data_IF_247979057870
#
_entry.id   IF_247979057870
#
_cell.length_a   1.000
_cell.length_b   1.000
_cell.length_c   1.000
_cell.angle_alpha   90.00
_cell.angle_beta   90.00
_cell.angle_gamma   90.00
#
_symmetry.space_group_name_H-M   'P 1'
#
loop_
_entity.id
_entity.type
_entity.pdbx_description
1 polymer ?
#
# COMPACT_ATOMS: atom_id res chain seq x y z
N UNK A 1 -32.50 -25.06 -2.17
CA UNK A 1 -32.54 -23.65 -1.45
C UNK A 1 -31.67 -23.57 -0.79
N UNK A 2 -30.52 -23.63 -0.39
CA UNK A 2 -29.45 -23.20 0.81
C UNK A 2 -28.14 -22.53 0.01
N UNK A 3 -27.88 -21.54 -1.40
CA UNK A 3 -26.79 -21.19 -1.34
C UNK A 3 -26.59 -19.94 -0.76
N UNK A 4 -27.76 -19.41 -0.09
CA UNK A 4 -27.88 -18.17 0.14
C UNK A 4 -27.57 -17.94 2.64
N UNK A 5 -27.67 -19.22 2.68
CA UNK A 5 -27.82 -18.79 4.43
C UNK A 5 -25.79 -19.10 4.49
N UNK A 6 -25.32 -19.48 3.68
CA UNK A 6 -23.80 -19.57 4.30
C UNK A 6 -23.06 -18.48 4.05
N UNK A 7 -23.69 -17.65 2.54
CA UNK A 7 -22.97 -16.04 2.32
C UNK A 7 -23.49 -15.25 3.45
N UNK A 8 -24.67 -15.84 3.91
CA UNK A 8 -25.44 -14.48 5.51
C UNK A 8 -24.39 -14.75 6.37
N UNK A 9 -24.21 -16.23 6.88
CA UNK A 9 -23.35 -15.94 7.92
C UNK A 9 -21.83 -15.50 7.87
N UNK A 10 -21.49 -16.21 6.72
CA UNK A 10 -19.93 -15.51 6.49
C UNK A 10 -19.88 -13.87 6.22
N UNK A 11 -20.83 -13.26 5.81
CA UNK A 11 -21.40 -12.04 5.90
C UNK A 11 -21.35 -11.39 7.44
N UNK A 12 -21.98 -11.53 8.15
CA UNK A 12 -22.12 -11.58 9.34
C UNK A 12 -20.84 -11.62 10.40
N UNK A 13 -20.25 -12.80 10.23
CA UNK A 13 -18.94 -13.14 11.00
C UNK A 13 -18.31 -12.02 10.32
N UNK A 14 -17.82 -11.62 9.12
CA UNK A 14 -17.30 -10.26 8.42
C UNK A 14 -17.38 -9.01 9.10
N UNK A 15 -18.53 -8.95 9.31
CA UNK A 15 -18.99 -7.49 10.74
C UNK A 15 -18.96 -7.96 11.57
N UNK A 16 -18.66 -8.40 12.31
CA UNK A 16 -18.44 -9.06 13.13
C UNK A 16 -16.95 -8.72 13.68
N UNK A 17 -16.11 -9.11 12.75
CA UNK A 17 -14.94 -8.97 12.88
C UNK A 17 -14.18 -7.66 12.36
N UNK A 18 -14.91 -6.84 11.57
CA UNK A 18 -15.06 -5.57 11.04
C UNK A 18 -15.19 -4.59 13.16
N UNK A 19 -16.14 -4.97 13.50
CA UNK A 19 -16.46 -4.34 14.84
C UNK A 19 -15.61 -4.43 15.65
N UNK A 20 -14.70 -6.08 15.60
CA UNK A 20 -13.86 -6.07 16.78
C UNK A 20 -12.30 -5.55 16.29
N UNK A 21 -12.37 -5.69 15.24
CA UNK A 21 -11.24 -4.24 14.72
C UNK A 21 -11.24 -3.03 15.52
N UNK A 22 -12.64 -2.60 15.30
CA UNK A 22 -13.20 -1.30 15.54
C UNK A 22 -13.28 -1.09 16.97
N UNK A 23 -13.10 -2.01 17.90
CA UNK A 23 -13.49 -2.17 19.18
C UNK A 23 -11.64 -2.28 20.03
N UNK A 24 -11.33 -2.77 18.97
CA UNK A 24 -9.42 -3.14 19.52
C UNK A 24 -9.04 -1.87 19.44
N UNK A 25 -9.32 -1.42 18.08
CA UNK A 25 -8.51 0.17 18.05
C UNK A 25 -9.35 1.61 18.55
N UNK A 26 -11.02 1.05 19.32
CA UNK A 26 -11.20 2.40 20.65
C UNK A 26 -10.63 2.14 21.67
N UNK A 27 -10.27 0.60 21.96
CA UNK A 27 -10.24 0.23 23.72
C UNK A 27 -8.85 1.08 24.03
N UNK A 28 -7.87 1.51 22.63
CA UNK A 28 -6.48 1.60 22.75
C UNK A 28 -6.56 3.16 23.29
N UNK A 29 -7.53 3.87 22.68
CA UNK A 29 -7.33 5.49 23.57
C UNK A 29 -7.29 5.47 25.70
N UNK A 30 -6.30 6.32 25.61
CA UNK A 30 -6.51 5.97 27.25
C UNK A 30 -7.22 6.54 27.80
N UNK A 31 -8.34 6.43 28.44
CA UNK A 31 -8.94 7.23 28.99
C UNK A 31 -8.76 8.31 29.66
N UNK A 32 -7.30 9.70 29.44
CA UNK A 32 -6.81 10.42 30.15
C UNK A 32 -7.95 11.49 30.26
N UNK A 33 -8.70 12.60 30.89
CA UNK A 33 -9.44 13.87 30.98
C UNK A 33 -9.27 14.62 30.11
N UNK A 34 -8.90 14.77 28.94
CA UNK A 34 -8.44 15.55 27.94
C UNK A 34 -9.87 16.61 27.68
N UNK A 35 -9.67 17.83 27.55
CA UNK A 35 -10.50 18.63 27.38
C UNK A 35 -11.39 18.64 25.98
N UNK A 36 -12.64 18.28 25.98
CA UNK A 36 -13.89 18.22 24.56
C UNK A 36 -13.27 18.85 23.43
N UNK A 37 -12.61 19.90 23.51
CA UNK A 37 -11.61 20.50 21.92
C UNK A 37 -10.36 19.95 22.03
N UNK A 38 -9.77 19.27 22.73
CA UNK A 38 -8.56 18.36 22.42
C UNK A 38 -8.83 17.12 21.69
N UNK A 39 -10.32 16.84 21.77
CA UNK A 39 -10.58 15.01 20.91
C UNK A 39 -10.88 15.83 19.66
N UNK A 40 -11.70 16.96 19.44
CA UNK A 40 -11.88 17.34 17.66
C UNK A 40 -11.17 17.62 17.44
N UNK A 41 -9.80 17.86 17.60
CA UNK A 41 -8.46 18.41 16.97
C UNK A 41 -7.59 17.14 16.99
N UNK A 42 -7.78 15.97 17.72
CA UNK A 42 -7.06 14.92 17.96
C UNK A 42 -7.62 14.04 16.81
N UNK A 43 -9.67 13.78 16.33
CA UNK A 43 -10.18 13.52 15.48
C UNK A 43 -9.60 14.00 14.21
N UNK A 44 -9.45 15.28 13.61
CA UNK A 44 -8.85 15.66 12.49
C UNK A 44 -7.79 15.67 11.98
N UNK A 45 -6.81 15.39 13.11
CA UNK A 45 -5.35 14.98 12.95
C UNK A 45 -5.25 13.17 12.16
N UNK A 46 -5.93 12.25 13.20
CA UNK A 46 -6.50 11.19 12.33
C UNK A 46 -6.84 11.33 11.30
N UNK A 47 -8.02 11.83 10.72
CA UNK A 47 -8.64 12.00 9.58
C UNK A 47 -7.49 12.33 8.19
N UNK A 48 -6.64 13.08 8.75
CA UNK A 48 -5.72 13.26 7.94
C UNK A 48 -4.47 12.57 7.49
N UNK A 49 -4.54 11.68 9.04
CA UNK A 49 -3.56 10.13 9.06
C UNK A 49 -3.99 9.03 8.04
N UNK A 50 -5.19 8.88 7.81
CA UNK A 50 -6.41 8.50 7.26
C UNK A 50 -6.53 8.40 5.77
N UNK A 51 -6.54 9.82 5.77
CA UNK A 51 -6.68 10.39 4.39
C UNK A 51 -5.16 10.24 3.33
N UNK A 52 -3.99 10.59 3.93
CA UNK A 52 -2.67 10.19 3.58
C UNK A 52 -2.51 8.86 3.59
N UNK A 53 -3.13 7.44 4.19
CA UNK A 53 -3.05 6.31 4.00
C UNK A 53 -3.84 5.65 2.82
N UNK A 54 -5.02 6.25 2.80
CA UNK A 54 -5.84 5.64 1.65
C UNK A 54 -5.06 6.49 0.55
N UNK A 55 -4.86 7.38 -0.11
CA UNK A 55 -3.55 8.00 -0.78
C UNK A 55 -2.77 7.32 -1.06
N UNK A 56 -2.26 6.51 -0.07
CA UNK A 56 -0.80 5.99 -0.72
C UNK A 56 -0.96 4.77 -1.06
N UNK A 57 -1.87 3.93 -0.35
CA UNK A 57 -2.91 2.86 -0.79
C UNK A 57 -3.28 2.85 -2.48
N UNK A 58 -4.11 3.87 -2.53
CA UNK A 58 -4.49 3.83 -3.98
C UNK A 58 -3.05 4.26 -4.88
N UNK A 59 -1.73 5.21 -4.55
CA UNK A 59 -0.31 4.97 -5.71
C UNK A 59 0.05 3.75 -5.55
N UNK A 60 0.13 2.97 -4.39
CA UNK A 60 0.86 1.56 -4.63
C UNK A 60 -0.08 0.69 -5.52
N UNK A 61 -1.68 0.89 -5.34
CA UNK A 61 -2.00 0.09 -6.53
C UNK A 61 -1.93 0.18 -7.78
N UNK A 62 -2.18 1.60 -7.77
CA UNK A 62 -1.61 2.24 -9.42
C UNK A 62 -0.51 1.94 -10.32
N UNK A 63 0.79 2.07 -9.51
CA UNK A 63 1.66 1.27 -9.91
C UNK A 63 1.88 0.05 -9.95
N UNK A 64 1.00 -0.71 -9.29
CA UNK A 64 0.90 -2.39 -9.51
C UNK A 64 0.12 -2.97 -10.70
N UNK A 65 -0.81 -2.02 -10.89
CA UNK A 65 -1.75 -1.52 -12.35
C UNK A 65 -0.83 -1.49 -13.91
N UNK A 66 0.26 -0.67 -13.78
CA UNK A 66 1.09 0.21 -14.43
C UNK A 66 1.99 -0.82 -14.79
N UNK A 67 2.64 -1.61 -13.36
CA UNK A 67 3.79 -2.41 -13.89
C UNK A 67 2.81 -4.16 -14.16
N UNK A 68 1.99 -4.68 -14.15
CA UNK A 68 1.08 -5.11 -14.82
C UNK A 68 1.09 -5.25 -16.21
N UNK A 69 0.35 -3.86 -16.83
CA UNK A 69 0.31 -3.52 -18.24
C UNK A 69 1.51 -3.64 -19.01
N UNK A 70 2.62 -3.35 -18.11
CA UNK A 70 3.81 -3.09 -18.97
C UNK A 70 4.27 -4.66 -18.93
N UNK A 71 3.59 -5.39 -18.33
CA UNK A 71 4.19 -6.85 -17.87
C UNK A 71 3.39 -7.59 -19.21
N UNK A 72 2.09 -7.14 -19.38
CA UNK A 72 1.48 -7.82 -20.61
C UNK A 72 1.84 -7.62 -22.24
N UNK A 73 2.70 -5.83 -21.77
CA UNK A 73 2.59 -5.02 -23.37
C UNK A 73 4.26 -6.17 -23.52
N UNK A 74 5.35 -6.27 -22.83
CA UNK A 74 6.13 -6.85 -22.88
C UNK A 74 6.46 -8.27 -22.95
N UNK A 75 5.42 -8.82 -22.67
CA UNK A 75 5.10 -10.37 -22.94
C UNK A 75 4.37 -10.47 -24.67
N UNK A 76 3.26 -9.61 -24.96
CA UNK A 76 3.37 -9.55 -26.12
C UNK A 76 4.23 -9.16 -27.35
N UNK A 77 4.81 -8.56 -27.07
CA UNK A 77 6.34 -8.11 -27.54
C UNK A 77 6.94 -9.20 -28.19
N UNK A 78 7.68 -9.64 -26.88
CA UNK A 78 8.26 -11.54 -26.76
C UNK A 78 7.50 -12.25 -27.78
N UNK A 79 6.21 -12.35 -27.62
CA UNK A 79 5.57 -13.54 -28.35
C UNK A 79 5.85 -12.92 -29.90
N UNK A 80 5.52 -12.04 -30.46
CA UNK A 80 5.70 -11.43 -31.55
C UNK A 80 7.24 -11.98 -31.60
N UNK A 81 8.28 -11.48 -31.37
CA UNK A 81 9.83 -11.45 -31.59
C UNK A 81 9.86 -13.30 -31.99
N UNK A 82 9.55 -13.45 -30.58
CA UNK A 82 9.70 -15.29 -30.95
C UNK A 82 9.11 -16.19 -31.94
N UNK A 83 7.91 -15.61 -32.12
CA UNK A 83 7.29 -15.95 -33.56
C UNK A 83 8.34 -16.02 -35.11
N UNK A 84 8.66 -15.00 -34.87
CA UNK A 84 9.63 -14.36 -36.15
C UNK A 84 10.64 -14.94 -36.11
N UNK A 85 11.35 -15.28 -35.04
CA UNK A 85 12.86 -15.76 -34.99
C UNK A 85 12.46 -17.56 -35.30
N UNK A 86 11.25 -18.11 -34.85
CA UNK A 86 10.76 -19.23 -34.74
C UNK A 86 10.55 -19.59 -36.44
N UNK A 87 9.90 -18.73 -37.26
CA UNK A 87 9.77 -18.77 -39.22
C UNK A 87 11.17 -18.54 -39.19
N UNK A 88 12.19 -18.09 -38.70
CA UNK A 88 13.53 -18.21 -39.53
C UNK A 88 14.23 -18.97 -39.80
N UNK A 89 14.18 -20.20 -39.23
CA UNK A 89 15.13 -21.50 -39.12
C UNK A 89 16.45 -21.48 -38.60
N UNK A 90 16.53 -19.92 -38.14
CA UNK A 90 18.28 -20.02 -37.54
C UNK A 90 18.00 -20.66 -36.40
N UNK A 91 18.95 -21.68 -36.75
CA UNK A 91 19.34 -22.59 -35.16
C UNK A 91 19.90 -21.47 -34.28
N UNK A 92 19.06 -21.32 -33.08
CA UNK A 92 19.25 -20.86 -31.68
C UNK A 92 20.56 -20.97 -31.43
N UNK A 93 21.67 -19.72 -32.03
CA UNK A 93 23.21 -19.62 -31.59
C UNK A 93 22.99 -19.16 -29.86
N UNK A 94 24.09 -19.76 -29.81
CA UNK A 94 24.34 -19.25 -27.89
C UNK A 94 24.08 -17.69 -27.88
N UNK A 95 24.14 -16.59 -28.98
CA UNK A 95 24.45 -15.10 -28.91
C UNK A 95 23.23 -15.02 -29.17
N UNK A 96 22.15 -15.23 -29.90
CA UNK A 96 20.63 -15.34 -29.64
C UNK A 96 20.08 -15.47 -28.31
N UNK A 97 20.03 -16.44 -27.66
CA UNK A 97 19.75 -16.56 -26.27
C UNK A 97 20.54 -15.28 -24.51
N UNK A 98 21.87 -14.96 -25.09
CA UNK A 98 22.11 -13.64 -25.01
C UNK A 98 21.46 -12.32 -24.76
N UNK A 99 21.10 -12.23 -25.88
CA UNK A 99 19.93 -11.20 -26.35
C UNK A 99 18.55 -11.23 -25.86
N UNK A 100 17.93 -12.33 -25.74
CA UNK A 100 16.83 -12.41 -24.99
C UNK A 100 16.73 -11.97 -23.71
N UNK A 101 17.84 -12.94 -23.02
CA UNK A 101 18.59 -13.06 -21.33
C UNK A 101 18.24 -11.58 -21.09
N UNK A 102 19.25 -10.65 -21.79
CA UNK A 102 18.91 -8.96 -21.53
C UNK A 102 17.94 -8.49 -21.67
N UNK A 103 16.78 -8.74 -22.62
CA UNK A 103 15.47 -8.40 -22.87
C UNK A 103 15.13 -8.63 -21.61
N UNK A 104 14.96 -9.83 -21.58
CA UNK A 104 14.15 -10.36 -20.30
C UNK A 104 14.69 -9.71 -18.71
N UNK A 105 15.66 -8.93 -18.39
CA UNK A 105 16.46 -8.84 -17.46
C UNK A 105 16.25 -6.72 -17.48
N UNK A 106 16.47 -6.61 -18.85
CA UNK A 106 14.94 -5.34 -18.55
C UNK A 106 13.89 -5.06 -18.58
N UNK A 107 13.32 -5.80 -18.94
CA UNK A 107 11.87 -5.83 -18.59
C UNK A 107 11.65 -6.14 -17.40
N UNK A 108 12.36 -6.94 -16.27
CA UNK A 108 12.31 -6.65 -15.17
C UNK A 108 12.51 -5.76 -14.43
N UNK A 109 13.98 -4.76 -14.90
CA UNK A 109 13.83 -3.65 -14.04
C UNK A 109 13.29 -2.93 -14.60
N UNK A 110 12.64 -2.59 -15.78
CA UNK A 110 11.28 -1.72 -15.94
C UNK A 110 9.90 -1.87 -14.93
N UNK A 111 9.60 -2.92 -14.56
CA UNK A 111 8.48 -3.51 -13.72
C UNK A 111 9.21 -3.03 -12.14
N UNK A 112 9.75 -3.18 -11.84
CA UNK A 112 10.62 -2.89 -10.39
C UNK A 112 10.81 -1.81 -10.55
N UNK A 113 11.76 -0.56 -11.31
CA UNK A 113 11.54 0.45 -11.43
C UNK A 113 10.06 1.02 -11.10
N UNK A 114 9.38 0.93 -11.59
CA UNK A 114 8.00 1.29 -11.51
C UNK A 114 7.28 1.31 -10.05
N UNK A 115 7.07 -0.03 -9.87
CA UNK A 115 6.78 -0.51 -8.36
C UNK A 115 7.39 0.09 -7.06
N UNK A 116 9.03 0.37 -7.68
CA UNK A 116 9.71 1.20 -6.43
C UNK A 116 9.61 2.86 -6.31
N UNK A 117 9.03 3.75 -7.48
CA UNK A 117 8.63 4.63 -7.60
C UNK A 117 7.68 4.77 -7.04
N UNK A 118 6.39 3.82 -7.16
CA UNK A 118 5.08 3.60 -6.49
C UNK A 118 5.09 3.68 -4.68
N UNK A 119 6.00 2.70 -4.29
CA UNK A 119 6.31 2.48 -3.31
C UNK A 119 7.06 3.97 -2.44
N UNK A 120 7.43 4.53 -3.21
CA UNK A 120 8.91 5.47 -2.52
C UNK A 120 7.55 7.20 -2.66
N UNK A 121 6.96 6.88 -3.78
CA UNK A 121 5.72 8.12 -3.86
C UNK A 121 4.32 7.73 -2.19
N UNK A 122 4.32 6.46 -2.50
CA UNK A 122 3.32 6.29 -0.99
C UNK A 122 3.95 6.25 0.01
N UNK A 123 5.31 6.07 0.29
CA UNK A 123 6.02 6.42 1.55
C UNK A 123 6.13 7.93 1.56
N UNK A 124 6.20 9.22 0.71
CA UNK A 124 6.50 10.14 0.76
C UNK A 124 5.00 11.05 1.18
N UNK A 125 3.86 10.97 0.51
CA UNK A 125 2.61 10.83 0.69
C UNK A 125 2.36 10.33 2.81
N UNK A 126 2.70 9.39 2.85
CA UNK A 126 2.55 9.18 4.43
C UNK A 126 3.36 9.63 5.13
N UNK A 127 4.62 10.45 4.92
CA UNK A 127 5.91 11.03 5.84
C UNK A 127 4.86 12.73 5.81
N UNK A 128 4.53 12.75 4.83
CA UNK A 128 4.01 14.64 4.58
C UNK A 128 2.09 14.63 5.66
N UNK A 129 1.61 13.23 4.95
CA UNK A 129 0.44 13.19 6.14
C UNK A 129 0.48 13.23 7.63
N UNK A 130 1.57 12.83 7.83
CA UNK A 130 1.89 12.24 9.48
C UNK A 130 2.65 13.92 9.87
N UNK A 131 3.21 14.39 8.68
CA UNK A 131 3.90 15.74 9.55
C UNK A 131 2.81 16.71 9.59
N UNK A 132 1.90 17.00 8.52
CA UNK A 132 0.70 17.72 8.51
C UNK A 132 -0.06 17.71 9.85
N UNK A 133 -0.38 16.29 9.91
CA UNK A 133 -1.05 15.68 11.16
C UNK A 133 -0.85 16.75 12.24
N UNK A 134 0.58 16.20 12.95
CA UNK A 134 1.07 16.53 14.10
C UNK A 134 1.63 18.24 14.01
N UNK A 135 1.53 18.83 12.91
CA UNK A 135 1.40 20.29 12.83
C UNK A 135 0.09 20.93 13.39
N UNK A 136 -1.36 20.08 12.94
CA UNK A 136 -2.24 20.42 13.31
C UNK A 136 -2.25 20.37 15.34
N UNK A 137 -1.82 18.71 15.77
CA UNK A 137 -1.51 18.63 16.94
C UNK A 137 -0.97 20.18 17.48
N UNK A 138 0.53 20.34 17.22
CA UNK A 138 1.44 21.25 17.76
C UNK A 138 0.21 22.73 17.57
N UNK A 139 0.00 23.18 16.65
CA UNK A 139 -1.02 24.62 16.79
C UNK A 139 -1.82 24.54 17.49
N UNK A 140 -2.48 23.66 18.40
CA UNK A 140 -3.62 23.98 18.96
C UNK A 140 -2.72 23.53 20.27
N UNK A 141 -1.97 22.98 20.54
CA UNK A 141 -1.36 23.09 22.18
C UNK A 141 -1.05 21.75 22.29
N UNK A 142 -1.59 20.60 21.48
CA UNK A 142 -1.63 19.50 21.84
C UNK A 142 0.17 18.71 21.51
N UNK A 143 0.06 17.87 22.67
CA UNK A 143 1.52 17.20 22.41
C UNK A 143 1.61 16.97 21.03
N UNK A 144 2.73 16.26 20.35
CA UNK A 144 2.68 15.85 19.39
C UNK A 144 2.70 14.14 19.44
N UNK A 145 1.66 13.74 19.02
CA UNK A 145 1.58 12.05 19.61
C UNK A 145 2.58 11.55 18.75
N UNK A 146 2.64 10.10 19.14
CA UNK A 146 3.05 9.35 17.78
C UNK A 146 2.38 9.00 17.13
N UNK A 147 2.23 9.45 15.58
CA UNK A 147 1.40 8.52 14.62
C UNK A 147 0.79 7.42 14.66
N UNK A 148 -0.55 7.33 14.13
CA UNK A 148 -1.26 5.90 14.09
C UNK A 148 -0.36 4.93 13.26
N UNK A 149 -0.39 5.96 12.04
CA UNK A 149 1.08 5.09 10.85
C UNK A 149 2.17 4.37 11.85
N UNK A 150 3.09 5.26 13.16
CA UNK A 150 4.20 4.77 13.34
C UNK A 150 3.89 3.33 13.85
N UNK A 151 3.20 2.37 13.26
CA UNK A 151 3.25 1.02 14.04
C UNK A 151 4.35 0.21 14.53
N UNK A 152 5.56 0.73 13.90
CA UNK A 152 7.14 0.59 14.40
C UNK A 152 7.67 1.41 15.96
N UNK A 153 7.00 1.94 16.17
CA UNK A 153 6.97 2.64 17.80
C UNK A 153 6.69 1.75 18.96
N UNK A 154 5.38 0.89 19.04
CA UNK A 154 4.51 0.21 19.95
C UNK A 154 6.16 -0.68 20.49
N UNK A 155 6.91 -1.41 20.30
CA UNK A 155 8.11 -1.92 20.72
C UNK A 155 8.44 -1.26 21.98
N UNK A 156 9.30 0.24 21.91
CA UNK A 156 9.40 0.86 23.66
C UNK A 156 8.25 1.66 24.24
N UNK A 157 6.93 0.96 24.44
CA UNK A 157 5.95 1.30 25.28
C UNK A 157 6.50 0.78 27.00
N UNK A 158 7.09 -0.34 27.24
CA UNK A 158 7.88 -1.06 28.07
C UNK A 158 8.74 -0.97 28.51
N UNK A 159 9.90 0.15 28.62
CA UNK A 159 11.41 0.50 28.70
C UNK A 159 10.94 1.50 29.66
N UNK A 160 10.29 1.94 30.99
CA UNK A 160 10.43 2.29 32.34
C UNK A 160 9.44 2.16 33.10
#
# INVERSE_FOLDING_TARGET
MGMNEQATTQFEQGLGMVNDMYSRLAITVPQTTEDPMDSVHEEQARLRELDAQSAAAEQRKQARQQAAATHETNEHSRARANAAWGQSGLAMSGSSALVRDSQQLHDRQLEEDLLFEGEAEARQTLNQGRHEANLSRISQGLKPNRSTLSLGSSIYRYGR
#
